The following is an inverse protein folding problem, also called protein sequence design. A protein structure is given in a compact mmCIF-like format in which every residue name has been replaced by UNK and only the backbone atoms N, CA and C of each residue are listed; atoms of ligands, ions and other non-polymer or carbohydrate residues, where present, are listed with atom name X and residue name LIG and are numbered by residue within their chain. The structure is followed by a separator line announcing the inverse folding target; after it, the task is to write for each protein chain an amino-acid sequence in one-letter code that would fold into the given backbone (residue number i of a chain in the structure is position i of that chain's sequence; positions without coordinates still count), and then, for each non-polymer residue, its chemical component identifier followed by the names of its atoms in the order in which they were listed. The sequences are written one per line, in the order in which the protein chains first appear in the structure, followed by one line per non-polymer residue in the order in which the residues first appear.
data_IF_737792188212
#
_entry.id   IF_737792188212
#
_cell.length_a   1.000
_cell.length_b   1.000
_cell.length_c   1.000
_cell.angle_alpha   90.00
_cell.angle_beta   90.00
_cell.angle_gamma   90.00
#
_symmetry.space_group_name_H-M   'P 1'
#
loop_
_entity.id
_entity.type
_entity.pdbx_description
1 polymer ?
#
# COMPACT_ATOMS: atom_id res chain seq x y z
N UNK A 1 -24.60 -68.06 -5.45
CA UNK A 1 -25.39 -66.63 -5.28
C UNK A 1 -24.12 -65.66 -4.56
N UNK A 2 -24.08 -64.51 -5.37
CA UNK A 2 -22.84 -64.14 -4.47
C UNK A 2 -23.71 -62.71 -4.05
N UNK A 3 -23.38 -62.34 -2.89
CA UNK A 3 -23.96 -60.66 -2.63
C UNK A 3 -23.35 -59.86 -2.61
N UNK A 4 -23.65 -59.11 -3.53
CA UNK A 4 -22.93 -57.61 -4.02
C UNK A 4 -23.42 -56.62 -2.87
N UNK A 5 -22.52 -56.23 -1.93
CA UNK A 5 -22.98 -55.34 -1.28
C UNK A 5 -22.19 -53.35 -2.19
N UNK A 6 -23.59 -53.08 -2.43
CA UNK A 6 -23.26 -51.53 -2.98
C UNK A 6 -23.03 -50.57 -1.55
N UNK A 7 -21.73 -50.32 -1.57
CA UNK A 7 -21.42 -49.28 -1.09
C UNK A 7 -21.43 -48.43 -1.80
N UNK A 8 -22.78 -47.15 -1.80
CA UNK A 8 -22.19 -46.09 -1.95
C UNK A 8 -20.94 -44.91 -1.82
N UNK A 9 -19.95 -44.59 -2.32
CA UNK A 9 -19.07 -43.83 -1.80
C UNK A 9 -19.38 -42.56 -2.80
N UNK A 10 -20.35 -41.30 -1.89
CA UNK A 10 -20.30 -40.17 -2.06
C UNK A 10 -19.05 -39.54 -1.62
N UNK A 11 -18.28 -39.14 -3.15
CA UNK A 11 -16.92 -38.52 -2.81
C UNK A 11 -17.30 -37.15 -3.12
N UNK A 12 -17.24 -36.43 -2.24
CA UNK A 12 -17.58 -34.88 -1.91
C UNK A 12 -15.91 -34.28 -2.44
N UNK A 13 -15.47 -34.31 -3.76
CA UNK A 13 -14.51 -33.53 -4.22
C UNK A 13 -14.82 -32.00 -3.72
N UNK A 14 -14.46 -31.78 -2.67
CA UNK A 14 -14.40 -29.88 -2.37
C UNK A 14 -13.08 -29.58 -3.51
N UNK A 15 -13.20 -28.93 -4.40
CA UNK A 15 -11.83 -28.47 -5.16
C UNK A 15 -12.16 -26.74 -4.52
N UNK A 16 -10.72 -27.00 -4.09
CA UNK A 16 -10.20 -26.02 -3.39
C UNK A 16 -9.91 -25.01 -4.16
N UNK A 17 -10.33 -24.30 -4.91
CA UNK A 17 -9.73 -23.46 -5.81
C UNK A 17 -8.54 -22.13 -4.83
N UNK A 18 -7.32 -22.72 -4.41
CA UNK A 18 -6.38 -21.57 -3.98
C UNK A 18 -6.49 -20.64 -4.85
N UNK A 19 -7.05 -19.47 -4.72
CA UNK A 19 -6.81 -18.28 -5.94
C UNK A 19 -5.12 -18.12 -5.59
N UNK A 20 -4.41 -18.33 -6.76
CA UNK A 20 -3.27 -18.12 -6.90
C UNK A 20 -3.27 -16.62 -6.95
N UNK A 21 -2.93 -16.54 -5.20
CA UNK A 21 -2.87 -14.92 -5.41
C UNK A 21 -1.35 -14.27 -4.97
N UNK A 22 -0.92 -13.44 -6.25
CA UNK A 22 0.42 -12.87 -6.52
C UNK A 22 0.84 -12.40 -4.90
N UNK A 23 1.93 -12.86 -3.98
CA UNK A 23 2.00 -12.26 -3.01
C UNK A 23 2.25 -10.88 -3.29
N UNK A 24 2.20 -10.48 -2.00
CA UNK A 24 2.28 -8.88 -2.33
C UNK A 24 3.33 -8.57 -1.88
N UNK A 25 3.61 -7.12 -2.98
CA UNK A 25 5.25 -7.36 -3.39
C UNK A 25 6.10 -6.71 -1.71
N UNK A 26 5.05 -5.81 -1.22
CA UNK A 26 5.74 -5.52 0.28
C UNK A 26 4.05 -5.31 0.94
N UNK A 27 4.23 -5.57 2.45
CA UNK A 27 2.89 -5.34 3.21
C UNK A 27 3.61 -3.70 4.04
N UNK A 28 2.72 -2.56 3.53
CA UNK A 28 3.14 -1.43 3.85
C UNK A 28 2.41 -0.57 4.23
N UNK A 29 3.04 -0.10 5.68
CA UNK A 29 2.18 0.44 6.62
C UNK A 29 2.72 2.07 6.80
N UNK A 30 1.75 2.61 7.29
CA UNK A 30 2.42 4.46 7.49
C UNK A 30 1.95 4.60 9.09
N UNK A 31 2.97 5.10 9.58
CA UNK A 31 2.87 5.69 11.15
C UNK A 31 1.53 6.79 10.70
N UNK A 32 0.43 7.06 11.67
CA UNK A 32 -0.50 7.87 11.88
C UNK A 32 -0.41 8.35 13.22
N UNK A 33 -0.34 9.95 12.71
CA UNK A 33 -0.59 11.08 14.25
C UNK A 33 -1.64 11.09 14.29
N UNK A 34 -2.29 10.98 15.75
CA UNK A 34 -3.35 11.15 16.49
C UNK A 34 -4.14 12.88 16.79
N UNK A 35 -2.61 13.55 16.48
CA UNK A 35 -3.38 15.27 17.07
C UNK A 35 -4.18 15.82 16.37
N UNK A 36 -4.81 15.09 15.60
CA UNK A 36 -5.39 16.11 14.43
C UNK A 36 -7.22 16.20 15.29
N UNK A 37 -6.80 16.55 16.42
CA UNK A 37 -8.41 16.60 17.35
C UNK A 37 -8.84 17.86 18.11
N UNK A 38 -9.39 17.90 18.72
CA UNK A 38 -9.83 19.02 20.07
C UNK A 38 -11.36 18.82 20.71
N UNK A 39 -11.38 19.08 21.54
CA UNK A 39 -11.79 18.52 22.69
C UNK A 39 -13.72 19.11 22.67
N UNK A 40 -13.56 20.09 21.84
CA UNK A 40 -14.76 21.49 21.37
C UNK A 40 -14.79 21.22 19.96
N UNK A 41 -15.98 20.24 19.25
CA UNK A 41 -16.20 20.15 17.95
C UNK A 41 -15.91 21.03 16.70
N UNK A 42 -16.36 22.25 17.56
CA UNK A 42 -16.03 23.16 16.25
C UNK A 42 -15.21 24.10 16.48
N UNK A 43 -14.10 23.62 17.23
CA UNK A 43 -12.72 24.15 17.39
C UNK A 43 -11.39 23.71 16.04
N UNK A 44 -10.34 25.00 16.16
CA UNK A 44 -9.35 23.71 14.91
C UNK A 44 -8.76 22.76 15.81
N UNK A 45 -8.30 21.78 15.49
CA UNK A 45 -7.43 20.65 15.63
C UNK A 45 -6.37 21.67 16.66
N UNK A 46 -6.34 21.01 18.00
CA UNK A 46 -4.99 21.76 18.36
C UNK A 46 -3.91 21.68 18.44
N UNK A 47 -3.38 20.76 17.57
CA UNK A 47 -1.97 20.71 17.10
C UNK A 47 -1.75 21.49 15.89
N UNK A 48 -2.95 22.14 15.25
CA UNK A 48 -2.78 23.22 14.44
C UNK A 48 -2.69 24.74 14.84
N UNK A 49 -1.21 24.90 14.92
CA UNK A 49 -0.69 26.11 15.30
C UNK A 49 -1.17 27.54 14.81
N UNK A 50 -0.87 28.71 15.09
CA UNK A 50 -0.96 29.65 13.95
C UNK A 50 -0.10 29.52 12.68
N UNK A 51 1.42 29.44 13.09
CA UNK A 51 2.01 29.37 12.10
C UNK A 51 1.80 28.14 10.62
N UNK A 52 1.58 26.96 11.01
CA UNK A 52 1.22 26.09 9.93
C UNK A 52 0.04 26.14 9.13
N UNK A 53 -0.87 27.15 10.18
CA UNK A 53 -1.89 27.42 9.52
C UNK A 53 -2.06 28.79 8.41
N UNK A 54 -0.90 29.60 8.72
CA UNK A 54 -1.14 30.31 8.15
C UNK A 54 0.27 30.66 6.85
N UNK A 55 1.35 30.33 7.33
CA UNK A 55 1.97 30.02 6.76
C UNK A 55 1.86 28.83 5.54
N UNK A 56 1.41 27.41 5.81
CA UNK A 56 1.64 25.97 5.15
C UNK A 56 -0.15 25.45 4.78
N UNK A 57 -0.73 26.41 4.60
CA UNK A 57 -1.89 26.45 4.35
C UNK A 57 -2.87 25.02 3.43
N UNK A 58 -1.29 24.52 2.41
CA UNK A 58 -1.15 23.76 1.31
C UNK A 58 -1.24 22.12 2.20
N UNK A 59 -0.73 22.07 3.79
CA UNK A 59 -0.31 20.73 4.32
C UNK A 59 -1.96 20.74 4.68
N UNK A 60 -3.18 21.29 4.51
CA UNK A 60 -4.47 21.21 5.32
C UNK A 60 -4.85 19.62 4.84
N UNK A 61 -5.76 18.82 5.53
CA UNK A 61 -6.20 17.52 4.63
C UNK A 61 -7.20 17.98 3.55
N UNK A 62 -8.20 17.77 2.81
CA UNK A 62 -9.16 17.82 1.73
C UNK A 62 -10.14 17.80 2.57
N UNK A 63 -10.67 17.14 3.46
CA UNK A 63 -11.41 17.07 4.59
C UNK A 63 -11.76 18.35 6.00
N UNK A 64 -10.18 19.16 5.86
CA UNK A 64 -10.11 19.75 7.30
C UNK A 64 -11.19 21.05 7.14
N UNK A 65 -11.42 21.56 6.09
CA UNK A 65 -12.52 22.53 6.11
C UNK A 65 -12.15 23.64 6.54
N UNK A 66 -11.04 23.92 6.79
CA UNK A 66 -10.59 24.93 8.12
C UNK A 66 -10.23 24.93 9.38
N UNK A 67 -10.57 23.47 9.78
CA UNK A 67 -10.67 23.30 11.28
C UNK A 67 -8.97 22.08 11.07
N UNK A 68 -8.64 21.75 10.13
CA UNK A 68 -7.61 20.73 10.63
C UNK A 68 -7.73 19.92 11.64
N UNK A 69 -8.97 19.18 11.30
CA UNK A 69 -9.58 17.72 12.16
C UNK A 69 -9.51 16.63 11.72
N UNK A 70 -9.46 15.38 12.17
CA UNK A 70 -9.34 14.79 11.40
C UNK A 70 -9.65 13.37 12.10
N UNK A 71 -10.35 13.50 13.38
CA UNK A 71 -11.17 12.96 14.56
C UNK A 71 -12.86 12.44 14.58
N UNK A 72 -13.10 12.45 13.29
CA UNK A 72 -14.44 11.50 12.87
C UNK A 72 -14.38 9.93 12.70
N UNK A 73 -15.35 9.06 12.81
CA UNK A 73 -15.61 8.12 11.92
C UNK A 73 -15.56 7.97 10.96
N UNK A 74 -16.28 8.92 10.34
CA UNK A 74 -16.47 9.45 8.79
C UNK A 74 -15.41 9.69 7.99
N UNK A 75 -14.11 10.67 8.84
CA UNK A 75 -13.10 10.96 8.14
C UNK A 75 -12.40 9.52 8.45
N UNK A 76 -12.33 8.74 9.30
CA UNK A 76 -11.26 7.60 9.42
C UNK A 76 -11.60 6.25 8.23
N UNK A 77 -13.19 6.54 7.92
CA UNK A 77 -13.33 5.61 6.52
C UNK A 77 -13.03 6.08 5.40
N UNK A 78 -12.86 7.41 5.07
CA UNK A 78 -11.93 7.92 4.14
C UNK A 78 -10.86 7.96 4.10
N UNK A 79 -10.18 8.19 4.93
CA UNK A 79 -8.73 7.39 4.95
C UNK A 79 -8.42 6.33 5.26
N UNK A 80 -9.19 5.17 5.27
CA UNK A 80 -8.94 3.62 5.19
C UNK A 80 -9.11 3.55 4.10
N UNK A 81 -9.94 3.99 3.22
CA UNK A 81 -10.24 4.04 1.88
C UNK A 81 -9.28 4.22 0.95
N UNK A 82 -9.21 5.35 1.32
CA UNK A 82 -7.44 6.07 0.56
C UNK A 82 -6.47 4.91 0.64
N UNK A 83 -6.19 5.08 2.15
CA UNK A 83 -5.08 4.19 2.21
C UNK A 83 -4.99 3.05 1.11
N UNK A 84 -6.03 2.01 1.46
CA UNK A 84 -6.29 1.02 1.16
C UNK A 84 -6.05 0.53 -0.71
N UNK A 85 -7.02 1.93 -0.98
CA UNK A 85 -6.98 1.96 -2.51
C UNK A 85 -5.73 1.80 -2.72
N UNK A 86 -4.83 2.52 -2.42
CA UNK A 86 -3.44 2.52 -2.75
C UNK A 86 -2.43 1.44 -2.43
N UNK A 87 -2.78 0.76 -1.66
CA UNK A 87 -1.89 -0.70 -1.33
C UNK A 87 -1.48 -0.26 0.25
N UNK A 88 -1.88 0.67 0.79
CA UNK A 88 -1.53 0.79 2.35
C UNK A 88 -2.21 -0.42 3.24
N UNK A 89 -1.42 -1.45 3.58
CA UNK A 89 -2.06 -2.57 4.46
C UNK A 89 -2.11 -2.42 5.51
N UNK A 90 -1.78 -1.15 6.65
CA UNK A 90 -1.58 -0.85 7.44
C UNK A 90 -1.55 0.60 8.41
N UNK A 91 -1.95 1.20 9.62
CA UNK A 91 -1.63 2.45 9.98
C UNK A 91 -1.26 2.03 10.89
N UNK A 92 -0.26 2.07 11.62
CA UNK A 92 0.38 2.06 12.91
C UNK A 92 0.58 3.08 13.35
N UNK A 93 -0.38 3.17 14.56
CA UNK A 93 -1.24 4.47 15.72
C UNK A 93 0.09 4.86 16.26
N UNK A 94 0.29 5.55 16.68
CA UNK A 94 0.99 6.83 17.55
C UNK A 94 -0.41 6.34 19.08
N UNK A 95 0.28 5.75 20.08
CA UNK A 95 -0.54 5.41 21.30
C UNK A 95 0.47 6.06 22.09
N UNK A 96 -0.86 6.85 23.24
CA UNK A 96 -0.26 7.96 24.33
C UNK A 96 -0.55 7.79 25.20
N UNK A 97 0.39 7.49 26.71
CA UNK A 97 -0.02 7.54 27.85
C UNK A 97 -0.40 8.54 28.52
N UNK A 98 -1.30 8.86 29.33
CA UNK A 98 -1.73 10.00 30.08
C UNK A 98 -2.32 9.94 31.77
N UNK A 99 -0.80 8.62 32.09
CA UNK A 99 -0.84 8.56 33.91
C UNK A 99 -1.87 7.89 34.50
N UNK A 100 -2.89 7.61 33.97
CA UNK A 100 -4.15 6.66 34.14
C UNK A 100 -5.05 5.89 32.99
N UNK A 101 -5.57 4.84 33.61
CA UNK A 101 -6.43 4.17 32.22
C UNK A 101 -7.60 5.28 32.26
N UNK A 102 -8.14 5.64 33.01
CA UNK A 102 -8.95 6.54 33.25
C UNK A 102 -9.16 7.46 31.96
N UNK A 103 -7.51 8.70 32.17
CA UNK A 103 -7.59 10.04 31.49
C UNK A 103 -6.87 9.51 30.25
N UNK A 104 -6.46 8.20 30.01
CA UNK A 104 -6.19 7.80 28.63
C UNK A 104 -7.35 7.32 27.80
N UNK A 105 -8.27 6.91 28.42
CA UNK A 105 -9.38 6.51 27.72
C UNK A 105 -10.12 7.36 26.83
N UNK A 106 -10.02 8.93 27.69
CA UNK A 106 -10.58 9.81 27.76
C UNK A 106 -9.92 11.27 27.09
N UNK A 107 -8.64 11.11 26.69
CA UNK A 107 -7.82 12.32 25.94
C UNK A 107 -7.60 13.03 24.98
N UNK A 108 -8.65 12.24 23.88
CA UNK A 108 -9.12 13.06 23.07
C UNK A 108 -7.55 12.23 21.74
N UNK A 109 -6.72 12.53 22.15
CA UNK A 109 -5.32 12.16 21.37
C UNK A 109 -5.55 11.19 20.48
N UNK A 110 -6.16 9.91 21.83
CA UNK A 110 -5.95 8.31 20.86
C UNK A 110 -7.46 8.26 20.15
N UNK A 111 -7.81 9.32 19.47
CA UNK A 111 -9.39 9.17 18.84
C UNK A 111 -9.58 8.36 17.80
N UNK A 112 -7.93 8.40 16.74
CA UNK A 112 -8.33 8.01 15.50
C UNK A 112 -7.93 6.42 15.79
N UNK A 113 -7.49 6.02 16.38
CA UNK A 113 -7.12 4.50 17.10
C UNK A 113 -9.16 3.75 17.21
N UNK A 114 -9.64 4.36 18.12
CA UNK A 114 -10.73 4.50 18.44
C UNK A 114 -11.47 4.89 17.29
N UNK A 115 -11.59 5.63 16.52
CA UNK A 115 -12.41 6.23 15.23
C UNK A 115 -12.19 4.74 14.11
N UNK A 116 -10.94 4.26 14.09
CA UNK A 116 -10.90 3.12 13.23
C UNK A 116 -11.43 1.88 13.82
N UNK A 117 -11.62 1.83 14.88
CA UNK A 117 -12.60 0.07 15.64
C UNK A 117 -13.77 0.40 15.26
N UNK A 118 -14.21 1.65 15.05
CA UNK A 118 -15.57 2.15 14.78
C UNK A 118 -15.52 2.08 13.55
N UNK A 119 -15.26 2.44 12.73
CA UNK A 119 -15.03 2.86 11.13
C UNK A 119 -15.51 1.21 10.68
N UNK A 120 -16.90 1.19 9.62
CA UNK A 120 -17.41 0.45 9.09
C UNK A 120 -16.62 -0.63 7.86
N UNK A 121 -15.49 0.04 7.78
CA UNK A 121 -14.55 -0.40 6.45
C UNK A 121 -13.40 -0.64 7.04
N UNK A 122 -13.23 -0.76 8.27
CA UNK A 122 -11.89 -1.15 8.72
C UNK A 122 -11.47 -2.51 8.38
N UNK A 123 -12.43 -3.80 8.11
CA UNK A 123 -11.51 -4.40 7.48
C UNK A 123 -10.94 -4.65 6.20
N UNK A 124 -10.75 -3.65 5.76
CA UNK A 124 -9.86 -3.58 4.57
C UNK A 124 -8.28 -3.29 4.86
N UNK A 125 -8.31 -3.23 6.14
CA UNK A 125 -6.48 -2.93 6.09
C UNK A 125 -6.23 -3.76 7.51
N UNK A 126 -5.15 -3.74 8.15
CA UNK A 126 -4.83 -4.01 9.59
C UNK A 126 -4.19 -2.82 10.10
N UNK A 127 -4.35 -2.80 11.25
CA UNK A 127 -3.43 -2.00 12.42
C UNK A 127 -2.59 -2.12 13.18
N UNK A 128 -1.58 -1.60 13.85
CA UNK A 128 -0.32 -1.73 14.41
C UNK A 128 -0.64 -0.35 15.72
N UNK A 129 0.33 -0.32 16.81
CA UNK A 129 0.30 0.41 17.68
C UNK A 129 1.61 0.74 18.31
N UNK A 130 2.04 2.22 17.63
CA UNK A 130 3.56 2.28 18.49
C UNK A 130 3.22 3.23 19.87
N UNK A 131 3.84 2.80 20.78
CA UNK A 131 3.68 3.11 21.78
C UNK A 131 4.54 4.40 22.04
N UNK A 132 4.11 5.49 22.34
CA UNK A 132 4.94 6.75 21.90
C UNK A 132 5.04 7.44 23.82
N UNK A 133 6.41 6.32 24.11
CA UNK A 133 6.70 6.80 25.60
C UNK A 133 7.64 7.78 25.41
N UNK A 134 7.70 9.44 25.09
CA UNK A 134 8.20 10.43 25.41
C UNK A 134 8.05 11.52 26.14
N UNK A 135 8.00 12.55 26.53
CA UNK A 135 7.51 13.86 27.11
C UNK A 135 6.81 14.31 26.13
N UNK A 136 5.54 14.82 26.39
CA UNK A 136 4.77 15.04 28.00
C UNK A 136 4.09 13.56 28.20
N UNK A 137 4.07 12.45 27.08
CA UNK A 137 3.27 11.38 27.39
C UNK A 137 3.99 9.98 27.90
N UNK A 138 4.71 10.60 28.95
CA UNK A 138 5.88 9.22 29.29
C UNK A 138 5.15 8.20 30.05
N UNK A 139 5.54 7.07 30.06
CA UNK A 139 5.30 6.24 31.13
C UNK A 139 6.41 5.99 31.93
N UNK A 140 5.79 6.44 33.54
CA UNK A 140 6.76 6.76 34.71
C UNK A 140 7.12 5.82 35.32
N UNK A 141 6.47 4.38 35.18
CA UNK A 141 6.77 3.30 36.30
C UNK A 141 6.89 2.19 35.90
N UNK A 142 7.12 1.36 36.01
CA UNK A 142 6.61 -0.50 35.63
C UNK A 142 4.85 -0.63 36.13
N UNK A 143 4.67 0.01 37.30
CA UNK A 143 3.04 -0.11 37.20
C UNK A 143 1.99 0.50 36.35
N UNK A 144 2.60 1.74 35.65
CA UNK A 144 2.38 2.18 34.52
C UNK A 144 1.91 1.63 33.26
N UNK A 145 3.21 1.15 33.10
CA UNK A 145 3.37 -0.27 32.20
C UNK A 145 2.86 -1.19 32.43
N UNK A 146 2.83 -2.02 33.53
CA UNK A 146 1.89 -3.11 33.77
C UNK A 146 0.16 -2.47 33.13
N UNK A 147 -0.26 -1.33 33.58
CA UNK A 147 -1.72 -0.69 33.51
C UNK A 147 -1.89 -0.46 31.68
N UNK A 148 -0.50 0.01 31.32
CA UNK A 148 -0.78 -0.01 29.75
C UNK A 148 -0.46 -1.49 29.07
N UNK A 149 0.10 -2.08 29.03
CA UNK A 149 0.25 -3.94 28.69
C UNK A 149 -1.75 -4.23 28.69
N UNK A 150 -1.89 -3.91 30.53
CA UNK A 150 -3.74 -4.26 30.37
C UNK A 150 -4.85 -3.67 29.59
N UNK A 151 -4.51 -2.68 29.24
CA UNK A 151 -5.25 -1.57 28.10
C UNK A 151 -5.22 -1.74 26.56
N UNK A 152 -3.66 -2.09 26.75
CA UNK A 152 -3.70 -2.96 25.08
C UNK A 152 -4.24 -4.16 24.27
N UNK A 153 -3.80 -5.08 25.52
CA UNK A 153 -4.53 -6.71 24.88
C UNK A 153 -5.55 -6.38 24.65
N UNK A 154 -7.07 -6.03 24.68
CA UNK A 154 -8.00 -5.77 23.50
C UNK A 154 -7.95 -6.20 22.08
N UNK A 155 -6.97 -4.89 21.73
CA UNK A 155 -6.67 -4.42 20.50
C UNK A 155 -5.80 -5.34 19.99
N UNK A 156 -4.69 -6.18 20.70
CA UNK A 156 -3.73 -7.20 20.26
C UNK A 156 -4.44 -8.56 20.05
N UNK A 157 -5.65 -9.01 20.29
CA UNK A 157 -5.96 -9.81 20.48
C UNK A 157 -6.95 -9.79 19.33
N UNK A 158 -7.19 -8.85 18.63
CA UNK A 158 -7.89 -8.57 17.40
C UNK A 158 -7.54 -8.86 16.16
N UNK A 159 -8.61 -9.99 15.44
CA UNK A 159 -8.17 -10.78 14.04
C UNK A 159 -7.32 -9.80 13.35
N UNK A 160 -7.94 -8.46 13.52
CA UNK A 160 -7.48 -7.18 12.36
C UNK A 160 -5.88 -6.72 12.70
N UNK A 161 -5.29 -6.91 13.92
CA UNK A 161 -3.94 -6.42 14.75
C UNK A 161 -3.12 -7.02 13.53
N UNK A 162 -1.82 -6.21 13.22
CA UNK A 162 -0.90 -6.92 12.79
C UNK A 162 0.23 -7.61 12.99
N UNK A 163 0.45 -9.29 12.80
CA UNK A 163 0.81 -9.79 12.86
C UNK A 163 2.29 -10.12 11.72
N UNK A 164 3.49 -10.47 13.04
CA UNK A 164 4.36 -11.00 12.10
C UNK A 164 4.63 -12.50 13.16
N UNK A 165 5.05 -13.63 12.53
CA UNK A 165 5.41 -15.04 12.72
C UNK A 165 3.97 -15.42 13.27
N UNK A 166 2.48 -14.67 13.21
CA UNK A 166 1.47 -15.01 13.64
C UNK A 166 1.14 -14.22 14.80
N UNK A 167 2.26 -13.63 15.26
CA UNK A 167 2.10 -12.73 16.73
C UNK A 167 1.94 -11.51 16.35
N UNK A 168 1.12 -10.87 17.14
CA UNK A 168 0.93 -9.35 16.94
C UNK A 168 2.21 -8.51 17.20
N UNK A 169 2.14 -7.78 16.45
CA UNK A 169 3.46 -6.77 16.62
C UNK A 169 3.33 -5.18 17.04
N UNK A 170 4.03 -5.66 18.16
CA UNK A 170 4.09 -3.69 18.95
C UNK A 170 4.96 -3.05 18.73
N UNK A 171 5.03 -1.74 18.61
CA UNK A 171 6.14 -0.92 17.86
C UNK A 171 6.44 -0.04 19.20
N UNK A 172 7.54 0.24 19.35
CA UNK A 172 8.25 0.92 20.67
C UNK A 172 8.78 2.59 20.29
N UNK A 173 8.12 3.56 20.49
CA UNK A 173 8.70 4.94 20.13
C UNK A 173 10.09 4.41 20.72
N UNK A 174 10.13 5.00 22.00
CA UNK A 174 11.26 4.99 22.83
C UNK A 174 12.05 3.45 23.12
N UNK A 175 12.95 3.04 22.83
CA UNK A 175 13.50 1.72 22.90
C UNK A 175 14.24 1.58 24.71
N UNK A 176 13.94 2.49 25.17
CA UNK A 176 14.63 2.84 26.57
C UNK A 176 13.62 2.63 27.66
N UNK A 177 12.71 3.34 27.20
CA UNK A 177 11.30 3.04 27.99
C UNK A 177 11.19 2.20 28.71
N UNK A 178 10.82 0.98 27.78
CA UNK A 178 11.24 -1.00 27.99
C UNK A 178 11.81 -1.63 28.55
N UNK A 179 11.72 -1.97 30.06
CA UNK A 179 12.18 -2.47 30.54
C UNK A 179 12.37 -4.36 30.79
N UNK A 180 13.13 -5.38 30.62
CA UNK A 180 12.55 -6.76 31.00
C UNK A 180 11.80 -6.95 31.55
N UNK A 181 11.02 -6.38 32.67
CA UNK A 181 9.92 -6.53 33.45
C UNK A 181 8.63 -6.15 33.20
N UNK A 182 8.62 -5.25 32.39
CA UNK A 182 7.31 -5.00 31.59
C UNK A 182 7.04 -5.64 30.74
N UNK A 183 8.78 -6.27 29.66
CA UNK A 183 8.44 -7.05 28.43
C UNK A 183 8.09 -8.33 28.70
N UNK A 184 8.34 -9.10 30.03
CA UNK A 184 8.03 -9.99 30.56
C UNK A 184 6.07 -9.87 30.62
N UNK A 185 5.82 -9.14 31.38
CA UNK A 185 4.58 -8.41 32.34
C UNK A 185 3.34 -8.82 30.40
N UNK A 186 4.13 -7.80 29.46
CA UNK A 186 3.00 -8.03 28.20
C UNK A 186 2.89 -9.35 27.58
N UNK A 187 4.09 -10.56 28.03
CA UNK A 187 4.04 -11.63 27.36
C UNK A 187 3.20 -12.52 28.45
N UNK A 188 3.23 -12.19 29.59
CA UNK A 188 2.22 -12.88 30.85
C UNK A 188 1.07 -12.80 30.38
N UNK A 189 0.65 -11.46 29.99
CA UNK A 189 -0.86 -10.61 29.84
C UNK A 189 -1.23 -11.17 28.53
N UNK A 190 -0.64 -11.27 27.25
CA UNK A 190 -0.63 -12.16 26.25
C UNK A 190 -1.16 -13.63 26.28
N UNK A 191 0.15 -14.21 26.67
CA UNK A 191 -0.42 -15.68 27.53
C UNK A 191 -1.99 -15.97 28.03
N UNK A 192 -2.50 -15.19 29.10
CA UNK A 192 -3.40 -15.24 29.88
C UNK A 192 -5.11 -14.72 28.91
N UNK A 193 -4.57 -14.06 27.87
CA UNK A 193 -5.53 -13.73 26.72
C UNK A 193 -5.05 -14.71 25.50
N UNK A 194 -4.75 -15.74 25.62
CA UNK A 194 -4.41 -16.46 24.30
C UNK A 194 -3.27 -16.27 23.45
N UNK A 195 -3.00 -15.15 23.35
CA UNK A 195 -2.43 -14.15 22.39
C UNK A 195 -0.78 -15.59 22.96
N UNK A 196 0.29 -16.52 21.72
CA UNK A 196 1.03 -17.22 22.07
C UNK A 196 2.01 -16.09 23.07
N UNK A 197 2.96 -14.84 21.87
CA UNK A 197 3.67 -14.31 22.15
C UNK A 197 3.73 -13.09 21.45
N UNK A 198 3.85 -11.56 21.94
CA UNK A 198 3.97 -10.74 21.30
C UNK A 198 5.38 -10.23 20.80
N UNK A 199 5.34 -9.66 19.62
CA UNK A 199 6.91 -9.80 18.83
C UNK A 199 6.77 -8.01 18.99
N UNK A 200 8.17 -7.18 19.14
CA UNK A 200 8.22 -5.94 19.66
C UNK A 200 9.68 -5.30 18.48
N UNK A 201 8.69 -4.04 18.02
CA UNK A 201 9.98 -3.31 16.99
C UNK A 201 10.33 -2.17 18.03
N UNK A 202 11.49 -2.30 17.64
CA UNK A 202 12.34 -0.52 18.63
C UNK A 202 12.53 0.49 17.48
N UNK A 203 11.61 1.62 17.66
CA UNK A 203 12.01 2.68 16.57
C UNK A 203 13.45 3.35 17.23
N UNK A 204 14.47 2.79 17.15
CA UNK A 204 15.92 2.88 17.39
C UNK A 204 17.28 2.01 16.44
N UNK A 205 18.16 3.57 16.18
CA UNK A 205 19.67 2.64 16.06
C UNK A 205 19.79 1.88 16.84
N UNK A 206 20.42 0.42 16.67
CA UNK A 206 21.20 -0.28 17.57
C UNK A 206 20.29 -1.43 18.52
N UNK A 207 21.20 -2.75 18.54
CA UNK A 207 20.57 -4.20 18.64
C UNK A 207 20.13 -4.05 20.35
N UNK A 208 19.03 -4.50 20.48
CA UNK A 208 18.68 -4.71 21.84
C UNK A 208 17.84 -5.50 22.39
N UNK A 209 18.38 -6.71 22.78
CA UNK A 209 18.36 -8.35 22.88
C UNK A 209 16.99 -8.28 23.83
N UNK A 210 15.81 -7.03 23.52
CA UNK A 210 14.09 -6.95 23.97
C UNK A 210 13.54 -7.30 22.92
N UNK A 211 14.08 -6.82 21.81
CA UNK A 211 13.02 -6.44 20.71
C UNK A 211 13.53 -7.79 19.58
N UNK A 212 12.31 -7.87 18.82
CA UNK A 212 12.59 -8.76 17.85
C UNK A 212 13.16 -8.64 16.48
N UNK A 213 12.27 -6.78 16.28
CA UNK A 213 12.12 -6.74 15.27
C UNK A 213 13.02 -5.03 16.00
N UNK A 214 13.32 -4.03 14.63
CA UNK A 214 13.91 -2.48 14.58
C UNK A 214 13.35 -2.28 13.30
N UNK A 215 13.19 -0.65 13.61
CA UNK A 215 12.74 -0.08 12.51
C UNK A 215 13.10 1.51 13.22
N UNK A 216 12.57 2.41 12.12
CA UNK A 216 12.95 3.81 12.58
C UNK A 216 11.45 4.74 12.58
N UNK A 217 10.78 5.40 13.78
CA UNK A 217 9.78 6.14 13.61
C UNK A 217 10.20 7.45 12.18
N UNK A 218 11.26 8.35 12.37
CA UNK A 218 11.57 9.04 11.48
C UNK A 218 13.46 8.97 11.52
N UNK A 219 13.88 9.93 10.00
CA UNK A 219 15.09 9.42 10.13
C UNK A 219 15.66 10.65 9.52
N UNK A 220 16.43 11.67 10.06
CA UNK A 220 17.09 13.11 9.73
C UNK A 220 18.10 13.19 10.06
N UNK A 221 19.08 13.52 9.26
CA UNK A 221 20.41 13.65 9.20
C UNK A 221 20.77 14.58 10.26
N UNK A 222 20.42 14.62 11.47
CA UNK A 222 21.04 15.43 12.53
C UNK A 222 20.15 16.89 12.55
N UNK A 223 20.62 17.90 13.48
CA UNK A 223 19.81 18.90 13.89
C UNK A 223 21.01 19.79 13.40
N UNK A 224 21.38 20.71 12.27
CA UNK A 224 22.64 21.65 12.08
C UNK A 224 21.79 23.06 12.81
N UNK A 225 22.60 24.07 13.12
CA UNK A 225 22.30 25.45 13.65
C UNK A 225 21.34 26.45 12.33
N UNK A 226 20.85 26.87 12.63
CA UNK A 226 20.39 27.69 11.39
C UNK A 226 18.89 27.10 10.75
N UNK A 227 18.74 27.59 9.64
CA UNK A 227 17.83 27.43 8.79
C UNK A 227 18.19 27.08 7.39
N UNK A 228 17.98 25.83 6.95
CA UNK A 228 18.40 24.91 5.94
C UNK A 228 17.94 24.54 5.31
N UNK A 229 17.66 24.48 3.72
CA UNK A 229 17.12 23.43 3.06
C UNK A 229 18.09 22.88 2.40
N UNK A 230 17.25 21.34 2.25
CA UNK A 230 18.12 20.54 1.79
C UNK A 230 17.32 20.50 0.39
N UNK A 231 18.31 19.16 -0.74
CA UNK A 231 16.94 18.68 -1.79
C UNK A 231 16.05 17.24 -0.88
N UNK A 232 15.27 16.89 -1.62
CA UNK A 232 14.55 16.24 -0.66
C UNK A 232 15.62 14.80 -0.80
N UNK A 233 16.68 14.61 -2.02
CA UNK A 233 17.33 13.53 -1.95
C UNK A 233 18.34 13.32 -0.79
N UNK A 234 18.71 14.12 -0.32
CA UNK A 234 19.50 14.21 0.44
C UNK A 234 19.02 13.63 1.68
N UNK A 235 17.75 13.37 2.13
CA UNK A 235 17.03 12.86 2.94
C UNK A 235 16.40 11.26 2.37
N UNK A 236 16.40 11.00 1.47
CA UNK A 236 16.29 9.35 0.97
C UNK A 236 17.63 8.88 0.74
N UNK A 237 18.66 9.47 0.53
CA UNK A 237 20.44 9.21 0.45
C UNK A 237 20.48 9.05 1.86
N UNK A 238 20.36 9.65 2.92
CA UNK A 238 20.60 9.07 4.03
C UNK A 238 19.93 8.00 4.77
N UNK A 239 18.62 7.80 4.53
CA UNK A 239 18.21 6.42 4.62
C UNK A 239 18.84 5.23 4.08
N UNK A 240 19.02 5.22 2.96
CA UNK A 240 19.48 4.20 1.87
C UNK A 240 20.67 4.20 1.71
N UNK A 241 21.50 4.88 1.87
CA UNK A 241 23.37 5.41 2.02
C UNK A 241 23.39 5.58 0.25
N UNK A 242 24.62 6.10 0.71
CA UNK A 242 25.46 6.35 -0.64
C UNK A 242 26.91 7.18 -0.69
N UNK A 243 27.42 7.48 -1.16
CA UNK A 243 29.32 7.48 -1.06
C UNK A 243 29.48 8.71 0.20
N UNK A 244 28.17 9.78 0.46
CA UNK A 244 28.49 11.02 1.13
C UNK A 244 27.25 10.10 3.02
N UNK A 245 26.93 9.51 3.02
CA UNK A 245 26.29 8.44 4.11
C UNK A 245 26.65 7.08 4.49
N UNK A 246 27.88 6.49 3.53
CA UNK A 246 27.96 5.05 3.70
C UNK A 246 26.71 4.45 3.41
N UNK A 247 27.25 3.54 4.22
CA UNK A 247 25.95 2.22 4.20
C UNK A 247 24.61 2.78 4.66
N UNK A 248 24.08 4.04 5.11
CA UNK A 248 22.85 5.00 4.98
C UNK A 248 22.33 3.77 6.34
N UNK A 249 20.73 4.17 6.53
CA UNK A 249 20.42 3.97 7.93
C UNK A 249 19.74 2.01 7.95
N UNK A 250 19.26 1.78 6.26
CA UNK A 250 19.18 0.76 6.40
C UNK A 250 19.98 -0.79 6.56
N UNK A 251 21.13 0.27 6.52
CA UNK A 251 22.36 -1.09 6.13
C UNK A 251 23.01 -0.81 7.79
N UNK A 252 22.99 -0.02 8.77
CA UNK A 252 23.44 0.16 9.44
C UNK A 252 23.37 -0.65 10.55
N UNK A 253 21.72 -1.53 10.51
CA UNK A 253 20.93 -2.20 11.05
C UNK A 253 21.28 -3.56 10.84
N UNK A 254 21.76 -4.21 9.78
CA UNK A 254 22.05 -5.50 9.41
C UNK A 254 22.77 -6.52 10.10
N UNK A 255 23.46 -6.12 10.95
CA UNK A 255 24.64 -7.09 11.56
C UNK A 255 24.12 -7.63 12.76
N UNK A 256 22.82 -7.12 13.22
CA UNK A 256 21.89 -7.74 14.17
C UNK A 256 20.72 -9.27 14.05
N UNK A 257 20.78 -9.56 15.08
CA UNK A 257 20.43 -11.19 15.19
C UNK A 257 18.67 -10.63 14.59
N UNK A 258 18.44 -9.32 14.45
CA UNK A 258 16.70 -9.05 14.69
C UNK A 258 16.68 -8.79 13.49
N UNK A 259 15.09 -9.03 13.03
CA UNK A 259 14.90 -8.33 11.65
C UNK A 259 14.60 -7.00 11.37
N UNK A 260 14.85 -6.37 10.23
CA UNK A 260 14.76 -5.19 10.36
C UNK A 260 13.34 -5.01 9.55
N UNK A 261 12.68 -3.86 9.86
CA UNK A 261 11.59 -3.38 9.08
C UNK A 261 11.72 -2.06 8.64
N UNK A 262 12.35 -1.88 7.08
CA UNK A 262 12.58 -0.53 6.62
C UNK A 262 11.72 0.88 6.46
N UNK A 263 11.91 1.82 6.87
CA UNK A 263 11.70 3.10 7.04
C UNK A 263 12.09 4.06 5.65
N UNK A 264 10.40 4.49 5.11
CA UNK A 264 11.25 5.69 4.03
C UNK A 264 10.46 7.17 4.96
N UNK A 265 11.31 8.05 4.33
CA UNK A 265 10.92 9.41 4.97
C UNK A 265 10.27 10.18 3.23
N UNK A 266 8.71 10.32 3.46
CA UNK A 266 7.57 10.77 2.46
C UNK A 266 7.84 12.31 2.28
N UNK A 267 8.29 12.76 3.39
CA UNK A 267 8.87 14.05 3.65
C UNK A 267 9.23 15.22 5.06
N UNK A 268 10.23 15.67 5.11
CA UNK A 268 10.67 16.78 6.11
C UNK A 268 10.67 18.12 6.15
N UNK A 269 9.78 18.79 6.71
CA UNK A 269 10.22 20.11 7.20
C UNK A 269 9.06 20.72 8.37
N UNK A 270 9.45 20.63 9.31
CA UNK A 270 9.10 21.22 10.75
C UNK A 270 9.27 22.52 11.23
N UNK A 271 9.24 23.61 10.41
CA UNK A 271 8.88 24.73 10.44
C UNK A 271 8.11 25.16 11.34
N UNK A 272 6.57 24.49 10.75
CA UNK A 272 5.76 25.14 11.78
C UNK A 272 5.95 24.58 12.90
N UNK A 273 6.45 24.07 13.97
CA UNK A 273 6.30 23.46 14.84
C UNK A 273 7.80 23.66 15.44
N UNK A 274 8.90 24.03 14.74
CA UNK A 274 10.70 23.88 15.13
C UNK A 274 11.47 25.36 15.25
N UNK A 275 10.73 26.54 16.14
CA UNK A 275 11.62 27.81 15.89
C UNK A 275 12.49 27.87 17.59
N UNK A 276 14.13 27.73 17.43
CA UNK A 276 14.49 28.08 16.04
C UNK A 276 15.35 27.48 15.62
N UNK A 277 16.45 27.33 14.45
CA UNK A 277 15.50 26.62 13.22
C UNK A 277 16.33 25.04 12.81
N UNK A 278 15.32 24.79 12.68
CA UNK A 278 15.84 22.89 11.51
C UNK A 278 16.07 22.95 10.01
N UNK A 279 16.60 21.49 9.64
CA UNK A 279 16.94 21.68 8.47
C UNK A 279 16.17 20.91 7.62
N UNK A 280 15.40 21.16 6.67
CA UNK A 280 14.05 20.81 5.89
C UNK A 280 14.44 20.48 4.56
N UNK A 281 13.72 19.51 4.25
CA UNK A 281 14.13 18.61 2.61
C UNK A 281 12.61 18.48 1.99
N UNK A 282 12.51 19.75 1.32
CA UNK A 282 11.47 20.00 0.39
C UNK A 282 11.69 20.39 -1.03
N UNK A 283 12.70 21.13 -1.57
CA UNK A 283 12.53 21.88 -2.82
C UNK A 283 12.72 20.70 -4.20
N UNK A 284 13.06 19.58 -3.88
CA UNK A 284 12.86 18.55 -4.85
C UNK A 284 11.86 17.35 -4.35
N UNK A 285 11.33 17.32 -3.41
CA UNK A 285 9.84 16.22 -2.69
C UNK A 285 9.00 16.64 -4.20
N UNK A 286 8.65 15.17 -4.64
CA UNK A 286 7.46 15.05 -5.72
C UNK A 286 7.09 13.66 -5.22
N UNK A 287 5.85 13.38 -6.01
CA UNK A 287 5.14 12.31 -5.89
C UNK A 287 5.99 11.32 -6.71
N UNK A 288 7.10 11.23 -7.72
CA UNK A 288 7.85 10.18 -8.23
C UNK A 288 9.03 10.22 -7.24
N UNK A 289 9.59 10.93 -6.39
CA UNK A 289 10.83 10.94 -5.60
C UNK A 289 10.05 9.82 -4.64
N UNK A 290 9.01 9.99 -3.69
CA UNK A 290 8.43 9.41 -2.91
C UNK A 290 8.56 8.11 -3.55
N UNK A 291 7.73 7.71 -4.71
CA UNK A 291 7.35 6.59 -5.15
C UNK A 291 8.76 5.80 -5.48
N UNK A 292 9.85 6.34 -5.82
CA UNK A 292 11.22 5.62 -6.29
C UNK A 292 11.92 5.37 -4.72
N UNK A 293 11.65 6.20 -3.85
CA UNK A 293 12.26 5.71 -2.62
C UNK A 293 11.48 4.55 -1.48
N UNK A 294 10.37 4.77 -2.19
CA UNK A 294 9.56 3.05 -1.47
C UNK A 294 9.92 1.66 -2.20
N UNK A 295 9.87 2.20 -4.06
CA UNK A 295 10.68 0.88 -4.68
C UNK A 295 11.95 0.51 -4.09
N UNK A 296 12.88 1.72 -3.86
CA UNK A 296 14.27 1.09 -3.36
C UNK A 296 14.49 0.67 -1.28
N UNK A 297 13.21 0.76 -0.98
CA UNK A 297 12.74 -0.20 0.07
C UNK A 297 12.46 -1.58 0.25
N UNK A 298 11.26 -1.74 -1.22
CA UNK A 298 11.11 -2.88 -1.45
C UNK A 298 12.12 -3.77 -1.87
N UNK A 299 13.10 -3.38 -3.01
CA UNK A 299 14.50 -3.65 -3.45
C UNK A 299 15.40 -4.20 -2.13
N UNK A 300 14.96 -3.59 -1.32
CA UNK A 300 15.71 -3.80 -0.08
C UNK A 300 16.09 -5.08 0.66
N UNK A 301 14.30 -5.16 0.93
CA UNK A 301 13.85 -6.23 1.51
C UNK A 301 14.03 -7.81 0.31
N UNK A 302 14.31 -7.22 -0.69
CA UNK A 302 14.69 -8.27 -1.48
C UNK A 302 16.05 -8.75 -1.62
N UNK A 303 16.76 -7.80 -1.33
CA UNK A 303 18.16 -8.40 -1.84
C UNK A 303 18.72 -8.37 -0.04
N UNK A 304 17.99 -8.43 0.85
CA UNK A 304 18.11 -8.71 2.10
C UNK A 304 17.23 -9.48 2.61
N UNK A 305 16.93 -10.69 2.22
CA UNK A 305 15.75 -11.46 2.90
C UNK A 305 15.64 -12.54 4.58
N UNK A 306 17.51 -12.24 4.32
CA UNK A 306 17.85 -13.57 6.07
C UNK A 306 17.50 -11.70 6.87
N UNK A 307 17.23 -10.41 6.18
CA UNK A 307 16.76 -8.98 7.52
C UNK A 307 15.64 -8.74 7.82
N UNK A 308 14.63 -8.66 6.03
CA UNK A 308 13.45 -8.48 6.25
C UNK A 308 12.74 -9.31 7.45
N UNK A 309 11.86 -9.04 7.21
CA UNK A 309 10.49 -9.64 8.19
C UNK A 309 10.14 -10.73 7.01
N UNK A 310 9.36 -11.98 7.45
CA UNK A 310 8.53 -12.86 6.19
C UNK A 310 7.28 -12.10 5.61
N UNK A 311 7.28 -11.42 6.25
CA UNK A 311 5.76 -10.61 6.19
C UNK A 311 5.84 -9.44 4.78
N UNK A 312 7.34 -9.51 4.65
CA UNK A 312 7.65 -7.99 3.98
C UNK A 312 7.50 -6.79 4.38
N UNK A 313 7.65 -6.24 5.55
CA UNK A 313 7.24 -5.43 6.05
C UNK A 313 7.61 -4.06 5.50
N UNK A 314 7.24 -2.68 5.22
CA UNK A 314 7.96 -1.61 5.04
C UNK A 314 7.21 -0.44 5.82
N UNK A 315 7.85 0.72 6.34
CA UNK A 315 7.04 1.23 7.15
C UNK A 315 6.97 3.03 6.24
N UNK A 316 6.20 3.74 6.04
CA UNK A 316 6.14 4.84 5.81
C UNK A 316 6.50 6.05 7.14
N UNK A 317 7.12 6.79 6.95
CA UNK A 317 7.18 7.62 7.77
C UNK A 317 6.20 9.45 6.76
N UNK A 318 4.93 9.81 6.83
CA UNK A 318 4.05 8.72 7.55
C UNK A 318 2.79 9.50 6.71
N UNK A 319 1.72 8.81 6.99
CA UNK A 319 0.17 9.20 6.99
C UNK A 319 -0.03 11.04 7.10
N UNK A 320 0.18 11.31 8.20
CA UNK A 320 -0.28 12.78 7.95
C UNK A 320 0.04 13.88 9.44
N UNK A 321 1.58 13.31 9.48
CA UNK A 321 2.25 14.27 9.93
C UNK A 321 2.49 15.73 9.62
N UNK A 322 1.57 16.48 9.37
CA UNK A 322 1.40 18.19 8.71
C UNK A 322 2.45 18.95 9.58
N UNK A 323 2.35 18.64 10.72
CA UNK A 323 3.47 19.42 11.13
C UNK A 323 5.09 19.68 11.00
N UNK A 324 5.39 18.30 10.93
CA UNK A 324 6.54 17.71 10.42
C UNK A 324 7.10 17.88 9.17
N UNK A 325 5.89 17.96 8.44
CA UNK A 325 5.82 17.65 6.96
C UNK A 325 5.95 16.26 6.14
N UNK A 326 6.14 15.47 7.06
CA UNK A 326 6.39 14.03 5.85
C UNK A 326 5.11 13.63 6.37
N UNK A 327 4.13 13.66 5.16
CA UNK A 327 2.41 13.30 5.01
C UNK A 327 2.52 12.86 3.91
N UNK A 328 1.79 11.61 3.21
CA UNK A 328 1.11 11.23 2.29
C UNK A 328 -0.32 10.99 1.56
N UNK A 329 -1.42 11.88 2.60
CA UNK A 329 -2.40 12.13 2.47
C UNK A 329 -2.49 13.20 1.66
N UNK A 330 -3.85 13.03 1.25
CA UNK A 330 -4.23 14.34 0.25
C UNK A 330 -4.61 15.34 1.33
N UNK A 331 -3.57 16.91 0.65
CA UNK A 331 -4.05 17.74 1.03
C UNK A 331 -4.81 19.19 0.32
N UNK A 332 -5.26 20.05 0.99
CA UNK A 332 -5.56 21.30 0.04
C UNK A 332 -4.04 21.80 -1.34
N UNK A 333 -2.63 21.26 -0.83
CA UNK A 333 -1.58 21.45 -2.08
C UNK A 333 -1.78 19.86 -2.72
N UNK A 334 -2.22 18.92 -2.77
CA UNK A 334 -2.35 17.56 -3.53
C UNK A 334 -3.95 17.19 -3.13
N UNK A 335 -4.51 17.65 -4.28
CA UNK A 335 -6.12 17.17 -3.60
C UNK A 335 -6.90 16.10 -4.36
N UNK A 336 -5.72 15.98 -5.62
CA UNK A 336 -5.87 14.42 -6.53
C UNK A 336 -5.05 13.38 -5.26
N UNK A 337 -4.44 13.53 -4.72
CA UNK A 337 -3.68 12.65 -3.77
C UNK A 337 -2.21 11.88 -4.75
N UNK A 338 -1.79 12.56 -5.58
CA UNK A 338 -0.60 12.42 -6.68
C UNK A 338 0.35 11.03 -5.58
N UNK A 339 0.98 11.78 -4.22
CA UNK A 339 1.79 11.27 -3.57
C UNK A 339 1.52 9.77 -3.17
N UNK A 340 -0.11 8.91 -2.98
CA UNK A 340 -1.08 7.74 -3.03
C UNK A 340 -0.65 7.58 -4.09
N UNK A 341 -1.00 7.99 -5.91
CA UNK A 341 -0.94 7.65 -6.84
C UNK A 341 0.82 6.85 -6.83
N UNK A 342 1.94 7.34 -6.56
CA UNK A 342 3.09 7.41 -6.90
C UNK A 342 3.39 6.11 -6.03
N UNK A 343 2.60 6.02 -5.02
CA UNK A 343 2.77 4.49 -3.89
C UNK A 343 2.24 3.44 -4.19
N UNK A 344 0.88 3.60 -5.23
CA UNK A 344 -0.04 2.50 -5.56
C UNK A 344 0.78 1.55 -7.17
N UNK A 345 1.19 2.84 -7.79
CA UNK A 345 2.37 2.34 -8.44
C UNK A 345 3.90 1.40 -8.46
N UNK A 346 4.02 1.40 -7.17
CA UNK A 346 5.11 0.70 -6.70
C UNK A 346 4.16 -0.66 -6.55
N UNK A 347 3.50 -0.36 -5.21
CA UNK A 347 2.77 -1.67 -4.27
C UNK A 347 1.96 -2.52 -5.25
N UNK A 348 1.27 -1.83 -6.41
CA UNK A 348 0.00 -2.51 -6.75
C UNK A 348 0.65 -2.21 -8.76
N UNK A 349 2.19 -2.58 -8.95
CA UNK A 349 2.74 -2.69 -10.21
C UNK A 349 1.93 -3.40 -11.05
N UNK A 350 1.96 -3.19 -12.03
CA UNK A 350 0.94 -3.57 -13.68
C UNK A 350 1.63 -5.10 -13.66
N UNK A 351 1.01 -5.96 -13.82
CA UNK A 351 -0.10 -5.91 -14.13
C UNK A 351 -1.75 -6.59 -13.32
N UNK A 352 -2.87 -5.69 -13.23
CA UNK A 352 -4.21 -6.17 -12.50
C UNK A 352 -5.18 -4.85 -12.35
N UNK A 353 -4.89 -3.57 -12.94
CA UNK A 353 -5.84 -2.70 -13.32
C UNK A 353 -6.39 -3.49 -14.43
N UNK A 354 -7.34 -4.11 -14.07
CA UNK A 354 -8.37 -4.55 -15.27
C UNK A 354 -8.97 -3.24 -15.50
N UNK A 355 -9.15 -2.74 -16.98
CA UNK A 355 -9.90 -1.40 -16.71
C UNK A 355 -11.42 -1.58 -17.08
N UNK A 356 -12.36 -0.80 -16.01
CA UNK A 356 -13.40 -1.42 -16.25
C UNK A 356 -13.59 -1.77 -14.56
N UNK A 357 -12.73 -2.53 -13.94
CA UNK A 357 -12.71 -3.26 -12.84
C UNK A 357 -12.85 -2.14 -11.38
N UNK A 358 -13.67 -1.51 -11.25
CA UNK A 358 -13.49 -0.89 -9.77
C UNK A 358 -13.47 -1.27 -8.45
N UNK A 359 -14.25 -2.34 -8.13
CA UNK A 359 -14.14 -3.36 -7.22
C UNK A 359 -12.32 -4.02 -6.89
N UNK A 360 -12.21 -4.14 -7.82
CA UNK A 360 -10.69 -4.99 -7.83
C UNK A 360 -11.16 -6.02 -7.70
N UNK A 361 -11.67 -6.28 -8.00
CA UNK A 361 -11.90 -8.20 -7.97
C UNK A 361 -11.09 -9.47 -9.18
N UNK A 362 -10.81 -8.52 -9.71
CA UNK A 362 -10.30 -9.05 -10.47
C UNK A 362 -11.00 -9.35 -12.33
N UNK A 363 -12.60 -8.94 -12.10
CA UNK A 363 -13.50 -9.31 -13.37
C UNK A 363 -14.55 -7.87 -13.33
N UNK A 364 -14.77 -7.45 -14.64
CA UNK A 364 -15.55 -6.66 -15.13
C UNK A 364 -16.63 -7.25 -15.19
N UNK A 365 -17.80 -6.75 -14.38
CA UNK A 365 -19.28 -7.08 -14.36
C UNK A 365 -20.07 -5.95 -14.07
N UNK A 366 -21.50 -6.79 -13.68
CA UNK A 366 -22.29 -5.64 -13.05
C UNK A 366 -22.03 -5.17 -11.90
N UNK A 367 -21.16 -5.36 -10.67
CA UNK A 367 -20.79 -5.34 -9.75
C UNK A 367 -20.17 -3.93 -10.11
N UNK A 368 -19.36 -3.41 -11.28
CA UNK A 368 -18.27 -2.21 -11.66
C UNK A 368 -19.41 -1.54 -12.23
N UNK A 369 -20.24 -2.06 -12.88
CA UNK A 369 -21.32 -1.27 -13.46
C UNK A 369 -22.31 -0.41 -12.28
N UNK A 370 -22.13 -0.89 -11.52
CA UNK A 370 -22.86 -0.28 -10.31
C UNK A 370 -22.62 0.63 -9.42
N UNK A 371 -21.19 0.81 -9.41
CA UNK A 371 -20.14 1.78 -8.67
C UNK A 371 -20.00 3.29 -9.79
N UNK A 372 -20.04 2.56 -11.34
CA UNK A 372 -20.20 3.74 -12.20
C UNK A 372 -21.26 4.31 -12.11
N UNK A 373 -22.20 3.57 -11.99
CA UNK A 373 -23.84 4.13 -11.88
C UNK A 373 -24.05 5.22 -10.56
N UNK A 374 -23.57 4.58 -9.62
CA UNK A 374 -23.43 5.09 -8.48
C UNK A 374 -23.06 6.49 -8.58
N UNK A 375 -21.70 6.57 -9.36
CA UNK A 375 -20.74 7.69 -9.22
C UNK A 375 -21.10 8.54 -10.60
N UNK A 376 -22.06 8.25 -11.67
CA UNK A 376 -22.41 8.91 -12.72
C UNK A 376 -22.37 10.23 -12.79
N UNK A 377 -21.18 10.96 -13.71
CA UNK A 377 -21.30 12.47 -13.32
C UNK A 377 -21.00 13.26 -12.31
N UNK A 378 -20.26 12.78 -11.94
CA UNK A 378 -19.79 13.42 -9.93
C UNK A 378 -17.74 13.61 -10.77
N UNK A 379 -17.44 14.37 -9.97
CA UNK A 379 -16.45 15.18 -10.06
C UNK A 379 -15.35 14.41 -9.26
N UNK A 380 -13.77 14.74 -9.02
CA UNK A 380 -13.41 14.00 -7.88
C UNK A 380 -13.38 12.73 -7.85
N UNK A 381 -13.87 12.17 -8.81
CA UNK A 381 -13.83 10.23 -8.87
C UNK A 381 -12.40 9.70 -8.98
N UNK A 382 -12.13 8.97 -8.76
CA UNK A 382 -10.79 7.62 -8.48
C UNK A 382 -11.63 6.53 -9.07
N UNK A 383 -10.92 5.31 -9.40
CA UNK A 383 -10.45 4.77 -9.81
C UNK A 383 -11.80 3.24 -9.55
N UNK A 384 -11.62 3.39 -7.96
CA UNK A 384 -12.38 2.48 -7.13
C UNK A 384 -13.92 3.29 -7.33
N UNK A 385 -14.51 4.47 -7.52
CA UNK A 385 -15.61 5.43 -7.90
C UNK A 385 -15.73 4.90 -9.17
N UNK A 386 -15.34 4.20 -10.16
CA UNK A 386 -15.89 4.29 -11.71
C UNK A 386 -14.82 5.31 -12.62
N UNK A 387 -13.76 6.28 -12.31
CA UNK A 387 -13.28 6.56 -12.97
C UNK A 387 -12.47 5.78 -13.72
N UNK A 388 -12.06 5.34 -14.67
CA UNK A 388 -11.16 4.78 -15.30
C UNK A 388 -10.14 4.91 -16.53
N UNK A 389 -10.38 6.23 -16.49
CA UNK A 389 -9.63 6.98 -17.43
C UNK A 389 -8.41 8.41 -17.01
N UNK A 390 -8.94 8.10 -15.33
CA UNK A 390 -8.07 9.05 -14.56
C UNK A 390 -8.10 10.56 -14.58
N UNK A 391 -9.79 11.15 -15.54
CA UNK A 391 -9.47 12.25 -15.47
C UNK A 391 -10.20 13.00 -14.52
N UNK A 392 -10.64 12.08 -13.46
CA UNK A 392 -11.36 12.46 -12.14
C UNK A 392 -12.65 12.97 -12.15
N UNK A 393 -13.37 12.49 -13.34
CA UNK A 393 -14.94 12.01 -13.67
C UNK A 393 -14.89 10.80 -14.06
N UNK A 394 -16.32 10.53 -12.88
CA UNK A 394 -17.09 9.36 -13.79
C UNK A 394 -18.00 9.75 -14.67
N UNK A 395 -17.84 9.40 -15.91
CA UNK A 395 -18.81 9.72 -17.34
C UNK A 395 -18.79 8.62 -18.17
N UNK A 396 -19.30 9.04 -19.57
CA UNK A 396 -19.16 8.17 -20.82
C UNK A 396 -18.06 7.67 -20.88
N UNK A 397 -16.88 8.11 -20.93
CA UNK A 397 -15.45 7.39 -21.06
C UNK A 397 -15.21 6.26 -20.68
N UNK A 398 -15.89 6.49 -18.81
CA UNK A 398 -15.54 4.88 -18.43
C UNK A 398 -16.32 4.16 -18.48
N UNK A 399 -17.86 4.27 -18.80
CA UNK A 399 -18.47 3.37 -19.22
C UNK A 399 -18.11 2.79 -20.23
N UNK A 400 -17.64 3.43 -21.45
CA UNK A 400 -17.23 2.98 -22.44
C UNK A 400 -15.97 2.00 -22.40
N UNK A 401 -15.21 1.95 -21.33
CA UNK A 401 -13.87 1.32 -20.65
C UNK A 401 -14.21 0.49 -20.15
N UNK A 402 -15.42 0.42 -19.01
CA UNK A 402 -15.94 -1.03 -18.50
C UNK A 402 -16.36 -1.46 -19.50
N UNK A 403 -17.43 -1.23 -20.47
CA UNK A 403 -17.92 -2.14 -21.39
C UNK A 403 -16.79 -2.54 -22.36
N UNK A 404 -15.65 -2.19 -22.93
CA UNK A 404 -14.77 -2.84 -23.84
C UNK A 404 -13.94 -4.12 -22.74
N UNK A 405 -14.03 -3.79 -21.26
CA UNK A 405 -13.08 -5.19 -21.04
C UNK A 405 -14.20 -6.18 -20.00
N UNK A 406 -15.74 -6.09 -20.65
CA UNK A 406 -16.80 -6.87 -19.52
C UNK A 406 -16.21 -8.61 -19.87
N UNK A 407 -16.12 -8.99 -18.59
CA UNK A 407 -15.52 -10.65 -18.22
C UNK A 407 -17.15 -11.11 -18.22
N UNK A 408 -18.23 -10.70 -17.93
CA UNK A 408 -19.40 -11.45 -17.32
C UNK A 408 -20.29 -12.19 -17.96
N UNK A 409 -19.61 -12.87 -19.22
CA UNK A 409 -20.48 -14.05 -20.39
C UNK A 409 -19.21 -14.62 -20.63
N UNK A 410 -19.15 -15.76 -19.21
CA UNK A 410 -18.34 -17.07 -19.98
C UNK A 410 -17.17 -17.64 -20.82
N UNK A 411 -16.31 -17.58 -20.39
CA UNK A 411 -14.61 -18.64 -20.84
C UNK A 411 -14.36 -18.12 -22.06
N UNK A 412 -12.84 -17.26 -21.87
CA UNK A 412 -12.55 -16.95 -22.92
C UNK A 412 -10.44 -16.23 -22.36
N UNK A 413 -9.73 -17.06 -21.72
CA UNK A 413 -8.45 -16.49 -21.78
C UNK A 413 -7.78 -16.50 -23.05
N UNK A 414 -7.28 -15.29 -23.69
CA UNK A 414 -6.08 -15.05 -24.70
C UNK A 414 -5.88 -14.45 -24.47
N UNK A 415 -4.94 -14.71 -23.35
CA UNK A 415 -2.91 -14.37 -23.45
C UNK A 415 -1.98 -13.84 -24.80
N UNK A 416 -1.67 -13.07 -24.90
CA UNK A 416 -0.88 -12.37 -26.36
C UNK A 416 -0.18 -13.94 -26.23
N UNK A 417 -0.57 -14.48 -27.78
CA UNK A 417 0.52 -15.19 -28.25
C UNK A 417 1.14 -14.18 -29.15
N UNK A 418 2.08 -13.01 -28.85
CA UNK A 418 3.17 -12.64 -30.15
C UNK A 418 4.35 -14.03 -31.02
N UNK A 419 3.36 -14.70 -31.78
CA UNK A 419 3.71 -14.93 -33.03
C UNK A 419 4.14 -14.23 -34.33
N UNK A 420 5.30 -13.47 -34.08
CA UNK A 420 5.34 -13.17 -35.52
C UNK A 420 5.44 -14.40 -36.26
N UNK A 421 5.33 -14.49 -37.41
CA UNK A 421 5.27 -15.30 -38.16
C UNK A 421 6.13 -14.39 -39.41
N UNK A 422 7.43 -14.95 -39.50
CA UNK A 422 8.49 -14.81 -40.87
C UNK A 422 7.87 -15.22 -41.83
N UNK A 423 7.31 -14.87 -43.06
CA UNK A 423 6.91 -15.56 -44.22
C UNK A 423 8.08 -16.06 -44.74
N UNK A 424 7.70 -17.66 -44.83
CA UNK A 424 8.89 -18.45 -45.32
C UNK A 424 9.01 -18.04 -46.70
N UNK A 425 10.09 -18.28 -47.58
CA UNK A 425 10.10 -17.86 -48.98
C UNK A 425 9.08 -18.49 -50.23
N UNK A 426 8.48 -20.04 -49.22
CA UNK A 426 8.14 -21.26 -50.37
C UNK A 426 6.42 -20.42 -50.67
N UNK A 427 5.77 -20.12 -49.85
CA UNK A 427 4.71 -19.32 -50.30
C UNK A 427 4.75 -18.44 -52.05
N UNK A 428 5.78 -17.94 -52.14
CA UNK A 428 5.55 -17.04 -53.04
C UNK A 428 5.79 -17.87 -54.62
N UNK A 429 6.19 -18.78 -54.60
CA UNK A 429 6.54 -19.89 -55.56
C UNK A 429 5.05 -20.46 -55.85
N UNK A 430 4.48 -20.73 -55.19
CA UNK A 430 3.00 -21.38 -55.47
C UNK A 430 1.77 -20.94 -56.66
N UNK A 431 2.41 -18.87 -56.15
CA UNK A 431 1.53 -18.27 -56.91
C UNK A 431 1.57 -17.51 -58.36
N UNK A 432 2.87 -17.92 -58.73
CA UNK A 432 3.45 -17.82 -60.13
C UNK A 432 3.10 -18.88 -60.61
N UNK A 433 3.09 -19.91 -60.29
CA UNK A 433 2.86 -21.14 -60.89
C UNK A 433 1.65 -21.63 -61.19
N UNK A 434 0.31 -20.79 -60.28
CA UNK A 434 -1.07 -21.22 -60.87
C UNK A 434 -1.30 -19.95 -61.65
N UNK A 435 -1.01 -18.60 -61.86
CA UNK A 435 -1.26 -17.58 -63.18
C UNK A 435 -1.07 -18.06 -64.48
N UNK A 436 0.41 -18.81 -64.96
CA UNK A 436 0.66 -19.40 -66.04
C UNK A 436 -0.12 -20.11 -66.54
N UNK A 437 -1.04 -21.20 -66.28
CA UNK A 437 -2.01 -22.16 -65.95
C UNK A 437 -3.55 -21.56 -66.75
N UNK A 438 -4.18 -20.44 -66.54
CA UNK A 438 -4.90 -19.59 -66.34
C UNK A 438 -5.34 -18.92 -67.76
N UNK A 439 -3.68 -18.84 -68.50
CA UNK A 439 -3.50 -17.93 -69.52
C UNK A 439 -4.34 -18.88 -71.25
N UNK A 440 -4.06 -20.24 -70.83
CA UNK A 440 -4.49 -20.98 -72.16
C UNK A 440 -5.22 -22.00 -72.56
N UNK A 441 -6.43 -21.72 -72.15
CA UNK A 441 -8.10 -22.18 -72.80
C UNK A 441 -8.69 -21.49 -73.48
N UNK A 442 -8.61 -20.95 -74.49
CA UNK A 442 -9.71 -20.42 -75.56
C UNK A 442 -9.34 -20.83 -77.11
N UNK A 443 -9.00 -21.34 -77.16
CA UNK A 443 -9.62 -21.55 -79.45
C UNK A 443 -9.87 -22.91 -79.61
N UNK A 444 -11.37 -22.96 -79.07
CA UNK A 444 -12.34 -23.96 -80.41
C UNK A 444 -11.83 -23.83 -81.78
N UNK A 445 -11.48 -25.71 -81.91
CA UNK A 445 -11.81 -26.09 -83.43
C UNK A 445 -12.46 -26.91 -84.00
N UNK A 446 -13.62 -27.55 -84.53
CA UNK A 446 -14.47 -29.05 -84.18
C UNK A 446 -13.53 -29.88 -85.02
N UNK A 447 -14.13 -30.90 -84.43
CA UNK A 447 -14.64 -32.28 -85.45
C UNK A 447 -14.69 -32.26 -86.98
N UNK A 448 -14.70 -33.36 -88.16
CA UNK A 448 -14.62 -34.74 -87.84
C UNK A 448 -14.13 -35.10 -89.55
N UNK A 449 -12.69 -35.57 -89.73
CA UNK A 449 -13.24 -37.21 -90.17
C UNK A 449 -11.83 -37.63 -91.12
N UNK A 450 -11.34 -38.67 -91.34
CA UNK A 450 -10.18 -38.85 -92.43
C UNK A 450 -10.23 -39.87 -93.39
N UNK A 451 -8.72 -39.86 -94.03
CA UNK A 451 -8.23 -40.81 -94.80
C UNK A 451 -7.06 -41.01 -95.76
N UNK A 452 -5.77 -41.29 -95.10
CA UNK A 452 -5.10 -42.51 -95.83
C UNK A 452 -4.08 -41.76 -96.75
N UNK A 453 -2.47 -42.14 -97.12
CA UNK A 453 -1.10 -42.16 -97.51
C UNK A 453 -0.88 -41.70 -98.60
N UNK A 454 0.14 -41.17 -98.97
CA UNK A 454 0.95 -41.10 -99.76
C UNK A 454 2.07 -40.66 -99.89
N UNK A 455 4.05 -41.58 -99.94
CA UNK A 455 4.31 -41.25 -100.97
C UNK A 455 5.17 -40.11 -101.47
N UNK A 456 6.38 -39.40 -100.62
CA UNK A 456 7.85 -40.03 -101.57
C UNK A 456 7.77 -39.26 -102.58
N UNK A 457 9.56 -38.68 -102.00
CA UNK A 457 10.19 -37.79 -102.80
C UNK A 457 10.90 -36.32 -102.14
#
# INVERSE_FOLDING_TARGET
MRLLIIASLSGVVLCAQAALGVAPIATVGAYYFEGWYHDTPQAVAAFANAELRNEFPEREPIWGGGLWRGDTVQIMEQQIDLAADHGISFFNFHWYWYGSPSVTMNDGINSGLANFMQASNRDRMKFNINIVDVAPTAIASDTEWEQVADMLMPYLADSQYLRVGGNPLVTIFNSDGMTQRNYAYFQLVAASSGIEEIEFAANVAGVTSRYTHVTHHSAVPGWGAGEVEYPYQSLTEYVEGNDTWSAGVWNTEIDSTQSYIPMIMAGFDARPWNTPPTWYFNPTRTPHAVGRHLQNAVDWIDDHPQHASDERLVMIYSWNEFGEGGYIVPTIGDPDGLYLDAIQSVLIPEPSIVPGDANRDGLVNVSDLGVVGANFNRHHMRWGSGDFNQDHVTDVADLGILGANWTGSGHGISIFESSHAVPEPAALFCLIAGVLNYGLRRRSFPRMVPSQPGHAA
#
